data_IF_099075627552
#
_entry.id   IF_099075627552
#
_cell.length_a   1.000
_cell.length_b   1.000
_cell.length_c   1.000
_cell.angle_alpha   90.00
_cell.angle_beta   90.00
_cell.angle_gamma   90.00
#
_symmetry.space_group_name_H-M   'P 1'
#
loop_
_entity.id
_entity.type
_entity.pdbx_description
1 polymer ?
#
# COMPACT_ATOMS: atom_id res chain seq x y z
N UNK A 1 2.79 -9.75 10.08
CA UNK A 1 2.64 -10.46 10.97
C UNK A 1 1.91 -9.97 12.02
N UNK A 2 0.83 -10.49 13.27
CA UNK A 2 0.41 -9.74 14.00
C UNK A 2 0.51 -10.32 15.54
N UNK A 3 1.54 -9.59 16.31
CA UNK A 3 2.12 -10.24 17.43
C UNK A 3 1.62 -9.70 18.25
N UNK A 4 1.44 -9.82 19.59
CA UNK A 4 0.55 -9.79 19.91
C UNK A 4 -0.43 -8.10 20.21
N UNK A 5 -0.17 -6.76 20.32
CA UNK A 5 -0.88 -5.30 20.06
C UNK A 5 0.04 -4.82 18.99
N UNK A 6 0.74 -5.42 18.38
CA UNK A 6 1.29 -4.39 17.20
C UNK A 6 0.62 -5.64 15.69
N UNK A 7 1.09 -5.02 14.60
CA UNK A 7 1.22 -5.38 13.28
C UNK A 7 2.46 -4.98 12.72
N UNK A 8 3.65 -5.67 12.45
CA UNK A 8 4.49 -5.93 12.23
C UNK A 8 4.60 -6.17 10.26
N UNK A 9 4.95 -5.23 9.77
CA UNK A 9 5.09 -4.89 8.23
C UNK A 9 6.30 -5.66 7.70
N UNK A 10 6.93 -6.41 7.04
CA UNK A 10 7.85 -7.21 6.38
C UNK A 10 8.33 -7.07 5.28
N UNK A 11 9.21 -6.44 4.62
CA UNK A 11 9.54 -5.97 3.43
C UNK A 11 10.38 -6.24 2.61
N UNK A 12 10.32 -7.37 2.03
CA UNK A 12 11.49 -8.76 1.57
C UNK A 12 11.50 -8.31 0.19
N UNK A 13 12.82 -8.04 -0.63
CA UNK A 13 13.28 -7.83 -2.05
C UNK A 13 13.91 -9.38 -2.49
N UNK A 14 13.39 -10.50 -1.81
CA UNK A 14 14.29 -12.10 -2.27
C UNK A 14 15.20 -12.08 -3.72
N UNK A 15 13.64 -11.35 -4.90
CA UNK A 15 14.26 -11.72 -6.15
C UNK A 15 14.98 -10.90 -6.86
N UNK A 16 16.01 -9.94 -5.95
CA UNK A 16 16.68 -8.52 -6.85
C UNK A 16 17.86 -9.09 -7.22
N UNK A 17 18.35 -8.80 -8.32
CA UNK A 17 19.62 -8.89 -8.83
C UNK A 17 20.88 -8.35 -8.02
N UNK A 18 20.11 -7.31 -7.85
CA UNK A 18 21.07 -5.69 -7.13
C UNK A 18 20.22 -5.41 -5.80
N UNK A 19 21.20 -5.24 -4.94
CA UNK A 19 20.62 -4.91 -3.61
C UNK A 19 20.60 -3.67 -3.80
N UNK A 20 19.52 -3.11 -3.85
CA UNK A 20 19.11 -1.53 -3.83
C UNK A 20 18.60 -0.80 -2.91
N UNK A 21 19.03 -0.67 -1.67
CA UNK A 21 18.58 -0.03 -0.17
C UNK A 21 17.71 1.55 -0.49
N UNK A 22 17.88 1.96 -1.56
CA UNK A 22 16.98 3.20 -1.42
C UNK A 22 15.93 2.73 -1.88
N UNK A 23 15.45 1.25 -2.56
CA UNK A 23 14.26 0.80 -3.09
C UNK A 23 12.86 0.30 -1.71
N UNK A 24 14.20 -0.31 -0.72
CA UNK A 24 13.69 -0.66 0.51
C UNK A 24 12.87 0.81 1.56
N UNK A 25 14.00 1.53 1.28
CA UNK A 25 13.89 3.37 2.11
C UNK A 25 12.44 3.62 1.45
N UNK A 26 12.61 3.66 -0.12
CA UNK A 26 11.23 4.72 -0.46
C UNK A 26 9.98 3.94 -0.34
N UNK A 27 10.18 2.39 -0.07
CA UNK A 27 8.61 1.32 -0.24
C UNK A 27 7.90 1.80 1.24
N UNK A 28 9.37 1.65 1.79
CA UNK A 28 8.97 2.13 3.70
C UNK A 28 8.34 3.29 3.75
N UNK A 29 9.21 4.49 2.97
CA UNK A 29 8.24 5.93 3.02
C UNK A 29 7.26 5.65 2.18
N UNK A 30 6.68 5.81 1.32
CA UNK A 30 5.57 5.34 0.77
C UNK A 30 4.62 4.59 1.62
N UNK A 31 4.73 3.63 2.10
CA UNK A 31 3.60 2.94 2.78
C UNK A 31 3.07 4.12 3.92
N UNK A 32 4.09 4.20 5.12
CA UNK A 32 4.13 5.35 5.57
C UNK A 32 3.08 6.55 5.69
N UNK A 33 3.52 7.09 4.30
CA UNK A 33 2.62 8.54 3.87
C UNK A 33 1.50 7.89 3.22
N UNK A 34 1.22 6.91 2.98
CA UNK A 34 0.30 5.95 2.35
C UNK A 34 -0.97 6.19 3.93
N UNK A 35 -0.60 5.78 4.56
CA UNK A 35 -0.87 5.32 5.74
C UNK A 35 -1.42 6.95 6.41
N UNK A 36 -0.81 7.68 6.84
CA UNK A 36 -0.50 9.19 7.26
C UNK A 36 -1.80 9.99 6.28
N UNK A 37 -2.02 9.99 4.84
CA UNK A 37 -2.87 10.33 4.14
C UNK A 37 -4.23 9.69 4.39
N UNK A 38 -4.51 8.46 4.58
CA UNK A 38 -5.29 8.06 5.36
C UNK A 38 -6.18 7.29 6.85
N UNK A 39 -4.70 7.83 7.50
CA UNK A 39 -5.63 7.52 8.93
C UNK A 39 -5.21 9.32 9.65
N UNK A 40 -4.37 9.76 8.73
CA UNK A 40 -4.14 11.01 9.53
C UNK A 40 -2.44 11.57 9.62
N UNK A 41 -2.42 12.64 10.03
CA UNK A 41 -0.57 13.18 10.08
C UNK A 41 -0.20 12.69 11.18
N UNK A 42 -1.10 12.15 11.72
CA UNK A 42 -0.35 11.90 13.58
C UNK A 42 -0.16 10.68 13.68
N UNK A 43 -0.38 9.83 12.57
CA UNK A 43 0.31 8.33 12.46
C UNK A 43 1.70 8.07 12.60
N UNK A 44 2.20 7.55 13.48
CA UNK A 44 3.79 7.40 14.08
C UNK A 44 3.63 5.65 13.77
N UNK A 45 4.50 4.92 13.35
CA UNK A 45 5.30 3.36 13.46
C UNK A 45 5.61 3.30 15.01
N UNK A 46 5.88 2.58 15.59
CA UNK A 46 6.55 2.22 16.82
C UNK A 46 8.19 2.31 16.41
N UNK A 47 8.33 1.79 15.63
CA UNK A 47 9.65 1.12 15.09
C UNK A 47 9.62 1.07 13.62
N UNK A 48 10.97 1.56 13.38
CA UNK A 48 11.29 1.03 11.56
C UNK A 48 12.79 0.46 11.59
N UNK A 49 12.97 -0.69 10.89
CA UNK A 49 13.94 -1.43 11.11
C UNK A 49 14.78 -1.61 9.27
N UNK A 50 15.79 -1.36 8.87
CA UNK A 50 16.30 -1.16 7.86
C UNK A 50 17.62 -2.21 8.01
N UNK A 51 17.78 -3.34 6.26
CA UNK A 51 19.25 -4.56 6.33
C UNK A 51 19.93 -3.66 6.02
N UNK A 52 19.85 -2.51 5.48
CA UNK A 52 21.56 -1.60 4.77
C UNK A 52 21.99 -1.12 6.34
N UNK A 53 23.78 -0.69 6.01
CA UNK A 53 24.39 -0.54 6.19
C UNK A 53 23.71 1.62 6.46
N UNK A 54 23.06 2.06 7.44
CA UNK A 54 22.73 3.14 7.12
C UNK A 54 23.63 4.29 7.39
N UNK A 55 23.90 5.28 6.84
CA UNK A 55 25.24 6.24 6.84
C UNK A 55 24.39 7.36 8.43
N UNK A 56 25.28 6.93 9.04
CA UNK A 56 25.00 7.82 10.57
C UNK A 56 24.78 9.01 10.85
N UNK A 57 24.89 9.82 9.33
CA UNK A 57 24.59 11.08 9.05
C UNK A 57 23.66 10.85 8.61
N UNK A 58 22.57 10.50 8.13
CA UNK A 58 21.02 10.78 7.90
C UNK A 58 20.22 9.99 8.93
N UNK A 59 20.57 9.50 9.98
CA UNK A 59 19.68 9.22 11.07
C UNK A 59 18.59 10.09 11.45
N UNK A 60 19.10 11.48 11.31
CA UNK A 60 17.89 12.48 11.76
C UNK A 60 17.09 12.63 10.91
N UNK A 61 17.10 12.27 9.40
CA UNK A 61 15.96 12.58 8.48
C UNK A 61 14.88 11.39 8.84
N UNK A 62 15.42 10.51 8.59
CA UNK A 62 14.75 9.06 9.15
C UNK A 62 13.71 9.33 10.40
N UNK A 63 14.23 9.58 11.45
CA UNK A 63 13.89 9.90 12.45
C UNK A 63 12.83 11.07 12.52
N UNK A 64 13.20 12.27 11.73
CA UNK A 64 12.06 13.33 11.59
C UNK A 64 11.40 12.98 10.48
N UNK A 65 11.36 12.02 9.23
CA UNK A 65 10.21 11.38 8.58
C UNK A 65 9.30 10.70 9.31
N UNK A 66 9.93 9.33 9.78
CA UNK A 66 9.23 8.36 10.57
C UNK A 66 8.33 9.00 11.68
N UNK A 67 9.14 9.27 12.73
CA UNK A 67 8.71 10.42 13.95
C UNK A 67 9.02 8.96 14.85
N UNK A 68 9.53 8.28 14.78
CA UNK A 68 9.43 7.02 15.57
C UNK A 68 11.45 6.75 15.65
N UNK A 69 11.93 5.69 16.46
CA UNK A 69 13.27 5.04 16.62
C UNK A 69 13.52 4.09 15.23
N UNK A 70 14.46 4.31 14.53
CA UNK A 70 15.07 3.81 13.29
C UNK A 70 16.49 3.29 13.46
N UNK A 71 16.43 1.88 13.11
CA UNK A 71 17.87 0.55 13.44
C UNK A 71 17.79 0.44 11.95
N UNK A 72 19.29 0.72 11.69
CA UNK A 72 19.83 0.13 10.57
C UNK A 72 21.10 -1.45 10.89
N UNK A 73 21.08 -2.03 10.25
CA UNK A 73 21.41 -3.11 9.99
C UNK A 73 21.01 -4.29 10.86
N UNK A 74 19.73 -4.31 10.66
CA UNK A 74 19.06 -4.91 10.93
C UNK A 74 18.60 -6.06 10.13
N UNK A 75 18.34 -7.59 10.87
CA UNK A 75 17.73 -8.62 10.24
C UNK A 75 17.19 -8.67 8.77
N UNK A 76 16.24 -8.13 9.09
CA UNK A 76 14.76 -7.70 7.97
C UNK A 76 14.85 -5.76 8.00
N UNK A 77 14.27 -5.62 6.54
CA UNK A 77 13.22 -4.26 6.76
C UNK A 77 11.87 -4.71 7.36
N UNK A 78 11.53 -3.77 8.33
CA UNK A 78 10.49 -3.83 9.19
C UNK A 78 9.65 -2.45 10.07
N UNK A 79 8.56 -2.43 9.29
CA UNK A 79 7.87 -1.40 10.04
C UNK A 79 6.82 -1.79 11.28
N UNK A 80 6.95 -1.42 12.12
CA UNK A 80 5.85 -1.98 13.80
C UNK A 80 4.96 -1.12 13.82
N UNK A 81 3.72 -1.17 13.74
CA UNK A 81 2.70 -0.36 13.54
C UNK A 81 1.44 -1.09 15.02
N UNK A 82 1.08 0.26 15.66
CA UNK A 82 0.45 -0.10 17.00
C UNK A 82 -0.95 -0.45 16.51
N UNK A 83 -1.71 -1.65 17.24
CA UNK A 83 -2.67 -2.64 16.35
C UNK A 83 -4.15 -1.94 17.02
N UNK A 84 -4.16 -1.21 17.60
CA UNK A 84 -5.25 0.11 17.42
C UNK A 84 -5.63 0.62 16.67
N UNK A 85 -4.04 1.39 16.08
CA UNK A 85 -4.32 2.19 14.98
C UNK A 85 -4.52 1.78 13.60
N UNK A 86 -4.11 0.36 13.31
CA UNK A 86 -4.33 -0.64 12.33
C UNK A 86 -5.87 -0.67 12.19
N UNK A 87 -6.38 -1.20 13.22
CA UNK A 87 -7.68 -1.51 13.92
C UNK A 87 -8.93 -0.41 13.54
N UNK A 88 -8.32 0.26 13.61
CA UNK A 88 -9.33 2.05 13.71
C UNK A 88 -10.16 1.61 11.92
N UNK A 89 -11.52 2.11 12.08
CA UNK A 89 -12.37 2.05 10.52
C UNK A 89 -11.57 3.15 10.12
N UNK A 90 -11.07 3.51 9.18
CA UNK A 90 -10.85 4.66 8.48
C UNK A 90 -12.09 5.50 8.42
N UNK A 91 -12.43 6.99 8.21
CA UNK A 91 -13.80 7.50 7.66
C UNK A 91 -13.40 7.78 6.89
N UNK A 92 -12.44 7.36 5.78
CA UNK A 92 -12.17 7.57 4.82
C UNK A 92 -12.63 6.73 3.15
N UNK A 93 -13.12 5.91 4.17
CA UNK A 93 -13.94 4.77 3.43
C UNK A 93 -15.37 5.64 2.72
N UNK A 94 -14.81 6.40 1.63
CA UNK A 94 -15.06 7.18 1.27
C UNK A 94 -16.54 6.63 0.15
N UNK A 95 -18.13 6.16 0.86
CA UNK A 95 -19.04 5.94 0.33
C UNK A 95 -19.11 6.26 -1.06
N UNK A 96 -19.25 7.61 -1.54
CA UNK A 96 -19.26 8.04 -2.92
C UNK A 96 -17.89 7.25 -3.85
N UNK A 97 -16.42 7.39 -3.59
CA UNK A 97 -15.55 6.80 -4.07
C UNK A 97 -15.70 5.46 -4.48
N UNK A 98 -16.13 4.58 -3.12
CA UNK A 98 -16.36 3.10 -3.49
C UNK A 98 -17.81 2.76 -4.86
N UNK A 99 -18.77 3.83 -4.44
CA UNK A 99 -19.87 4.06 -5.57
C UNK A 99 -19.42 4.56 -7.04
N UNK A 100 -18.79 5.28 -7.19
CA UNK A 100 -18.12 5.27 -8.06
C UNK A 100 -17.02 4.69 -8.98
N UNK A 101 -16.30 3.86 -8.16
CA UNK A 101 -15.49 2.26 -8.80
C UNK A 101 -16.43 1.52 -9.31
N UNK A 102 -17.49 1.09 -8.59
CA UNK A 102 -18.66 -0.20 -8.88
C UNK A 102 -19.04 1.00 -10.00
N UNK A 103 -19.51 1.98 -10.25
CA UNK A 103 -20.22 2.81 -11.38
C UNK A 103 -19.30 2.68 -12.79
N UNK A 104 -17.50 2.94 -12.34
CA UNK A 104 -16.66 2.78 -13.11
C UNK A 104 -17.15 1.07 -13.99
N UNK A 105 -16.84 0.28 -13.07
CA UNK A 105 -16.48 -1.35 -13.13
C UNK A 105 -17.43 -1.55 -14.31
N UNK A 106 -18.88 -1.02 -13.98
CA UNK A 106 -20.23 -1.54 -14.47
C UNK A 106 -20.36 -0.69 -15.75
N UNK A 107 -19.93 0.36 -15.79
CA UNK A 107 -20.08 1.39 -17.37
C UNK A 107 -19.03 0.26 -18.00
N UNK A 108 -17.56 -0.32 -17.56
CA UNK A 108 -17.01 -1.08 -18.42
C UNK A 108 -17.39 -2.38 -18.82
N UNK A 109 -18.01 -2.78 -17.76
CA UNK A 109 -18.38 -4.23 -18.51
C UNK A 109 -19.51 -4.47 -19.40
N UNK A 110 -20.17 -2.77 -19.40
CA UNK A 110 -21.44 -2.81 -19.98
C UNK A 110 -21.16 -2.15 -21.35
N UNK A 111 -20.24 -1.96 -21.59
CA UNK A 111 -19.25 -1.34 -23.02
C UNK A 111 -18.64 -2.78 -23.56
N UNK A 112 -18.36 -3.28 -22.86
CA UNK A 112 -17.57 -4.74 -23.43
C UNK A 112 -18.95 -5.91 -24.04
N UNK A 113 -19.73 -5.56 -23.42
CA UNK A 113 -21.15 -6.16 -23.85
C UNK A 113 -21.96 -5.42 -24.92
N UNK A 114 -21.58 -4.26 -25.31
CA UNK A 114 -22.43 -3.68 -26.08
C UNK A 114 -21.15 -4.23 -27.57
N UNK A 115 -19.88 -4.11 -27.64
CA UNK A 115 -18.86 -4.82 -28.46
C UNK A 115 -19.33 -6.14 -28.89
N UNK A 116 -20.19 -7.31 -28.75
CA UNK A 116 -20.24 -7.67 -29.14
C UNK A 116 -20.71 -7.90 -30.26
N UNK A 117 -20.03 -7.14 -31.36
CA UNK A 117 -20.86 -7.43 -32.73
C UNK A 117 -21.13 -8.96 -33.32
N UNK A 118 -20.06 -9.86 -32.76
CA UNK A 118 -20.98 -11.11 -33.20
C UNK A 118 -22.13 -11.81 -32.47
N UNK A 119 -22.37 -11.36 -31.54
CA UNK A 119 -23.82 -11.74 -31.14
C UNK A 119 -24.86 -10.62 -32.05
N UNK A 120 -24.27 -9.29 -32.16
CA UNK A 120 -25.82 -8.74 -32.96
C UNK A 120 -25.74 -9.01 -34.27
N UNK A 121 -24.96 -9.70 -34.75
CA UNK A 121 -25.02 -10.29 -36.32
C UNK A 121 -25.78 -11.39 -36.25
N UNK A 122 -25.17 -12.35 -34.69
CA UNK A 122 -26.04 -13.89 -34.85
C UNK A 122 -27.40 -13.86 -34.95
N UNK A 123 -28.08 -12.59 -33.82
CA UNK A 123 -29.09 -12.36 -33.27
C UNK A 123 -29.92 -11.67 -34.99
N UNK A 124 -29.69 -11.31 -35.97
CA UNK A 124 -29.78 -10.66 -37.08
C UNK A 124 -29.88 -11.74 -37.63
N UNK A 125 -28.89 -12.64 -38.01
CA UNK A 125 -29.43 -14.01 -38.75
C UNK A 125 -30.12 -14.83 -38.84
N UNK A 126 -30.55 -14.49 -37.18
CA UNK A 126 -31.55 -15.50 -36.27
C UNK A 126 -33.02 -14.81 -36.65
N UNK A 127 -32.80 -13.70 -37.02
CA UNK A 127 -34.42 -12.84 -37.32
C UNK A 127 -34.88 -12.91 -39.12
N UNK A 128 -33.82 -13.91 -39.62
CA UNK A 128 -34.40 -13.51 -40.99
C UNK A 128 -34.79 -15.10 -41.42
#
# INVERSE_FOLDING_TARGET
EEDGNTLVITISSEDREFPHYYQDDSSSAILINMCRVNYGKELNPIFVSFKHTGSTLCSGDYYSFFRCPVEFRAGQNQIILPLDVVNKRLTSSNLQLAQINDQVMISYLARHDKDDIIQQVKVAILDQ
#
